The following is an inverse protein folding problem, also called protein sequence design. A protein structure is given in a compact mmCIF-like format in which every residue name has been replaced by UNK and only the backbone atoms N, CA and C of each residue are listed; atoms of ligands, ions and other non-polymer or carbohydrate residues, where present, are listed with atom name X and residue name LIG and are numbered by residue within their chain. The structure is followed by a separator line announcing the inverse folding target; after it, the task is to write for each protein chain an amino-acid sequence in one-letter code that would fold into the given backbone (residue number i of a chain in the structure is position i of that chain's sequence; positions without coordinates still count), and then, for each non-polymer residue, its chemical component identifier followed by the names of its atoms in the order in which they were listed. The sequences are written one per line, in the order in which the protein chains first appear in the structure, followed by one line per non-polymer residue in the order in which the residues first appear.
data_IF_295305007461
#
_entry.id   IF_295305007461
#
_cell.length_a   1.000
_cell.length_b   1.000
_cell.length_c   1.000
_cell.angle_alpha   90.00
_cell.angle_beta   90.00
_cell.angle_gamma   90.00
#
_symmetry.space_group_name_H-M   'P 1'
#
loop_
_entity.id
_entity.type
_entity.pdbx_description
1 polymer ?
#
# COMPACT_ATOMS: atom_id res chain seq x y z
N UNK A 1 8.16 10.21 16.23
CA UNK A 1 8.41 9.87 15.05
C UNK A 1 8.47 8.90 13.85
N UNK A 2 8.75 9.03 13.07
CA UNK A 2 8.93 8.18 11.27
C UNK A 2 9.56 6.96 11.83
N UNK A 3 8.90 5.83 11.66
CA UNK A 3 9.92 4.93 11.33
C UNK A 3 10.38 4.71 10.46
N UNK A 4 11.96 4.73 10.21
CA UNK A 4 12.68 4.62 8.87
C UNK A 4 14.17 3.84 9.08
N UNK A 5 14.61 3.90 8.70
CA UNK A 5 16.23 2.95 8.85
C UNK A 5 16.07 1.45 8.72
N UNK A 6 14.80 1.04 7.83
CA UNK A 6 14.36 -0.28 7.87
C UNK A 6 14.43 -0.72 6.36
N UNK A 7 14.59 -1.92 6.24
CA UNK A 7 14.48 -2.76 4.34
C UNK A 7 13.09 -3.06 4.07
N UNK A 8 12.59 -3.15 3.33
CA UNK A 8 11.29 -3.51 3.11
C UNK A 8 10.57 -4.91 3.65
N UNK A 9 11.51 -6.43 3.72
CA UNK A 9 10.79 -7.49 4.31
C UNK A 9 11.24 -7.14 6.08
N UNK A 10 11.93 -6.40 6.55
CA UNK A 10 12.15 -6.10 7.92
C UNK A 10 10.45 -5.37 8.49
N UNK A 11 10.48 -4.00 7.65
CA UNK A 11 8.86 -3.01 7.17
C UNK A 11 7.94 -3.95 7.68
N UNK A 12 7.74 -5.28 6.34
CA UNK A 12 6.53 -6.12 6.59
C UNK A 12 6.72 -6.79 7.72
N UNK A 13 7.36 -7.55 8.43
CA UNK A 13 7.71 -8.18 9.46
C UNK A 13 7.45 -7.73 11.00
N UNK A 14 7.78 -6.20 10.99
CA UNK A 14 7.61 -5.00 11.87
C UNK A 14 6.36 -5.31 12.12
N UNK A 15 5.58 -4.63 10.82
CA UNK A 15 4.12 -4.61 10.96
C UNK A 15 3.28 -5.98 11.32
N UNK A 16 3.83 -7.31 10.78
CA UNK A 16 3.59 -8.44 10.89
C UNK A 16 3.20 -9.14 12.61
N UNK A 17 4.16 -8.51 12.99
CA UNK A 17 4.46 -9.42 14.49
C UNK A 17 3.63 -8.34 15.51
N UNK A 18 2.95 -7.17 14.81
CA UNK A 18 2.20 -6.20 16.14
C UNK A 18 0.72 -7.34 16.87
N UNK A 19 0.56 -7.12 17.77
CA UNK A 19 0.03 -8.03 18.58
C UNK A 19 0.01 -9.24 18.78
N UNK A 20 1.35 -9.75 17.79
CA UNK A 20 1.70 -10.86 18.36
C UNK A 20 1.33 -12.24 17.50
N UNK A 21 0.54 -12.95 18.48
CA UNK A 21 -0.48 -14.54 17.90
C UNK A 21 -1.65 -13.69 17.68
N UNK A 22 -2.09 -12.82 18.08
CA UNK A 22 -3.26 -12.45 17.87
C UNK A 22 -3.55 -11.76 16.36
N UNK A 23 -2.37 -11.15 15.84
CA UNK A 23 -2.70 -11.11 14.35
C UNK A 23 -2.14 -12.09 13.28
N UNK A 24 -2.29 -13.61 13.62
CA UNK A 24 -1.99 -14.28 12.64
C UNK A 24 -2.93 -15.41 12.89
N UNK A 25 -3.80 -15.93 12.28
CA UNK A 25 -4.34 -17.29 12.06
C UNK A 25 -3.94 -17.67 10.61
N UNK A 26 -3.68 -19.14 10.98
CA UNK A 26 -2.96 -19.98 10.23
C UNK A 26 -3.71 -21.74 9.68
N UNK A 27 -4.05 -22.35 9.25
CA UNK A 27 -4.41 -23.22 8.96
C UNK A 27 -4.27 -23.90 7.68
N UNK A 28 -5.37 -25.48 7.94
CA UNK A 28 -5.40 -26.27 6.56
C UNK A 28 -6.58 -25.90 5.66
N UNK A 29 -6.82 -25.98 4.52
CA UNK A 29 -7.93 -25.78 3.90
C UNK A 29 -9.33 -26.71 4.05
N UNK A 30 -10.09 -26.25 3.92
CA UNK A 30 -11.57 -27.28 3.80
C UNK A 30 -12.08 -26.75 2.09
N UNK A 31 -11.83 -27.34 0.85
CA UNK A 31 -12.19 -27.02 0.11
C UNK A 31 -13.59 -26.78 -0.13
N UNK A 32 -14.23 -26.01 -0.95
CA UNK A 32 -15.63 -26.36 -1.32
C UNK A 32 -16.38 -27.40 -2.18
N UNK A 33 -17.36 -27.83 -1.78
CA UNK A 33 -17.75 -29.51 -2.96
C UNK A 33 -17.61 -28.73 -4.54
N UNK A 34 -17.61 -27.85 -4.93
CA UNK A 34 -17.46 -26.93 -6.19
C UNK A 34 -15.75 -26.27 -6.04
N UNK A 35 -14.78 -26.73 -7.25
CA UNK A 35 -13.67 -25.75 -6.83
C UNK A 35 -13.86 -24.78 -7.01
N UNK A 36 -12.90 -23.75 -6.41
CA UNK A 36 -13.25 -22.50 -6.23
C UNK A 36 -11.49 -21.93 -6.47
N UNK A 37 -11.38 -20.69 -6.91
CA UNK A 37 -9.91 -20.46 -6.61
C UNK A 37 -10.04 -19.16 -5.86
N UNK A 38 -11.01 -18.75 -5.28
CA UNK A 38 -11.28 -17.54 -4.69
C UNK A 38 -11.80 -17.61 -2.95
N UNK A 39 -12.86 -19.05 -3.37
CA UNK A 39 -13.76 -19.50 -1.63
C UNK A 39 -12.92 -20.92 -1.04
N UNK A 40 -13.10 -20.56 0.08
CA UNK A 40 -12.68 -22.21 1.21
C UNK A 40 -13.74 -21.67 2.36
N UNK A 41 -13.37 -23.01 2.85
CA UNK A 41 -13.92 -22.92 4.66
C UNK A 41 -12.40 -22.84 5.35
N UNK A 42 -12.32 -22.02 6.29
CA UNK A 42 -11.31 -21.79 7.01
C UNK A 42 -11.28 -22.31 8.30
N UNK A 43 -10.38 -23.30 8.72
CA UNK A 43 -10.55 -24.20 9.35
C UNK A 43 -11.09 -24.09 10.92
N UNK A 44 -11.03 -22.85 11.28
CA UNK A 44 -12.05 -22.18 12.79
C UNK A 44 -12.74 -20.96 12.34
N UNK A 45 -13.55 -20.77 12.55
CA UNK A 45 -13.96 -19.13 12.63
C UNK A 45 -13.74 -17.75 13.17
N UNK A 46 -12.90 -18.55 14.36
CA UNK A 46 -11.70 -17.75 14.62
C UNK A 46 -10.43 -16.94 14.14
N UNK A 47 -10.43 -17.89 13.07
CA UNK A 47 -9.47 -17.51 12.15
C UNK A 47 -9.94 -16.27 11.16
N UNK A 48 -10.48 -15.41 11.15
CA UNK A 48 -11.79 -14.51 10.45
C UNK A 48 -11.05 -13.25 10.81
N UNK A 49 -9.46 -13.07 11.24
CA UNK A 49 -9.23 -11.84 11.86
C UNK A 49 -8.96 -10.79 10.94
N UNK A 50 -8.88 -10.72 9.80
CA UNK A 50 -8.64 -9.39 9.17
C UNK A 50 -9.22 -9.12 7.36
N UNK A 51 -8.46 -8.76 6.98
CA UNK A 51 -8.73 -8.34 5.52
C UNK A 51 -7.70 -8.67 4.50
N UNK A 52 -6.84 -9.17 5.25
CA UNK A 52 -5.45 -9.23 4.24
C UNK A 52 -5.24 -11.18 4.52
N UNK A 53 -4.88 -12.14 3.34
CA UNK A 53 -5.24 -13.46 3.90
C UNK A 53 -3.66 -13.84 2.42
N UNK A 54 -2.81 -14.44 2.92
CA UNK A 54 -1.78 -15.13 2.18
C UNK A 54 -2.23 -16.39 2.17
N UNK A 55 -2.32 -17.10 0.57
CA UNK A 55 -2.39 -18.27 0.47
C UNK A 55 -1.08 -19.21 -0.34
N UNK A 56 -0.48 -20.10 0.77
CA UNK A 56 0.70 -21.12 0.06
C UNK A 56 -0.15 -22.06 -1.06
N UNK A 57 0.21 -21.92 -2.51
CA UNK A 57 0.22 -22.74 -3.63
C UNK A 57 1.00 -22.95 -4.56
N UNK A 58 1.39 -24.75 -4.77
CA UNK A 58 2.53 -25.13 -5.27
C UNK A 58 4.03 -24.25 -5.14
N UNK A 59 4.25 -23.93 -3.93
CA UNK A 59 5.29 -23.06 -3.17
C UNK A 59 5.38 -21.94 -3.35
N UNK A 60 4.37 -21.27 -3.92
CA UNK A 60 4.07 -19.35 -3.87
C UNK A 60 3.00 -19.36 -3.01
N UNK A 61 4.09 -18.08 -2.50
CA UNK A 61 2.73 -16.97 -1.34
C UNK A 61 1.91 -15.83 -1.77
N UNK A 62 0.90 -15.96 -2.44
CA UNK A 62 0.20 -15.18 -3.06
C UNK A 62 -0.33 -14.40 -1.82
N UNK A 63 -0.52 -13.19 -2.18
CA UNK A 63 -1.21 -12.07 -0.91
C UNK A 63 -2.55 -11.64 -1.81
N UNK A 64 -3.99 -11.74 -0.98
CA UNK A 64 -5.04 -11.41 -1.53
C UNK A 64 -5.84 -10.51 -0.30
N UNK A 65 -6.97 -10.38 -0.96
CA UNK A 65 -7.50 -9.51 -0.01
C UNK A 65 -9.01 -10.27 0.22
N UNK A 66 -9.12 -10.48 1.44
CA UNK A 66 -10.36 -11.19 1.76
C UNK A 66 -11.67 -9.94 1.47
N UNK A 67 -12.16 -10.26 0.62
CA UNK A 67 -13.55 -9.85 0.53
C UNK A 67 -14.79 -9.63 1.22
N UNK A 68 -15.39 -11.23 1.59
CA UNK A 68 -16.29 -11.91 2.40
C UNK A 68 -16.00 -12.97 2.94
N UNK A 69 -17.10 -12.49 4.45
CA UNK A 69 -16.66 -13.51 5.21
C UNK A 69 -18.14 -13.89 5.80
N UNK A 70 -18.65 -15.26 6.24
CA UNK A 70 -19.51 -16.09 6.25
C UNK A 70 -20.96 -15.90 5.11
N UNK A 71 -21.53 -17.00 5.50
CA UNK A 71 -22.85 -17.33 4.19
C UNK A 71 -23.76 -17.60 4.75
N UNK A 72 -24.68 -17.87 4.14
CA UNK A 72 -26.34 -18.48 4.86
C UNK A 72 -26.29 -19.76 5.31
N UNK A 73 -25.92 -20.09 6.69
CA UNK A 73 -26.13 -21.21 7.17
C UNK A 73 -27.34 -22.31 7.35
N UNK A 74 -28.39 -21.73 6.61
CA UNK A 74 -29.52 -22.81 6.25
C UNK A 74 -28.57 -23.87 4.95
N UNK A 75 -28.48 -22.88 4.25
CA UNK A 75 -28.18 -23.47 2.56
C UNK A 75 -26.66 -24.74 3.35
N UNK A 76 -25.57 -23.77 3.56
CA UNK A 76 -24.69 -24.67 3.66
C UNK A 76 -23.98 -24.30 5.37
N UNK A 77 -24.05 -25.43 6.11
CA UNK A 77 -23.79 -25.93 7.50
C UNK A 77 -21.88 -24.97 7.51
N UNK A 78 -21.43 -24.99 6.94
CA UNK A 78 -20.08 -25.12 7.02
C UNK A 78 -20.11 -22.78 6.82
N UNK A 79 -21.47 -22.11 6.60
CA UNK A 79 -20.98 -21.03 5.93
C UNK A 79 -20.46 -20.05 6.24
N UNK A 80 -20.46 -19.97 8.17
CA UNK A 80 -19.80 -19.30 9.17
C UNK A 80 -18.26 -19.60 9.07
N UNK A 81 -17.60 -20.35 8.31
CA UNK A 81 -16.22 -20.62 7.89
C UNK A 81 -15.56 -20.08 6.68
N UNK A 82 -16.75 -19.72 5.75
CA UNK A 82 -16.01 -19.34 4.08
C UNK A 82 -15.84 -17.91 4.32
N UNK A 83 -14.94 -18.06 3.57
CA UNK A 83 -14.23 -16.88 3.19
C UNK A 83 -13.36 -16.89 1.73
N UNK A 84 -13.86 -15.89 1.12
CA UNK A 84 -14.26 -15.46 -0.33
C UNK A 84 -12.38 -14.39 -0.55
N UNK A 85 -11.70 -14.75 -1.19
CA UNK A 85 -10.39 -13.35 -1.34
C UNK A 85 -11.30 -12.85 -2.95
N UNK A 86 -10.14 -12.08 -2.97
CA UNK A 86 -9.79 -11.15 -4.35
C UNK A 86 -8.73 -10.92 -4.65
N UNK A 87 -8.06 -10.67 -6.00
CA UNK A 87 -8.47 -11.75 -7.18
C UNK A 87 -8.28 -12.94 -6.92
N UNK A 88 -8.94 -14.04 -7.29
CA UNK A 88 -8.66 -15.24 -7.94
C UNK A 88 -7.34 -15.66 -8.09
N UNK A 89 -7.19 -17.03 -6.90
CA UNK A 89 -5.74 -17.62 -7.43
C UNK A 89 -5.65 -18.12 -8.64
N UNK A 90 -4.38 -18.28 -8.65
CA UNK A 90 -3.76 -19.16 -10.32
C UNK A 90 -4.53 -20.51 -10.57
N UNK A 91 -5.05 -21.37 -9.13
CA UNK A 91 -5.53 -22.23 -9.73
C UNK A 91 -6.70 -22.80 -8.56
N UNK A 92 -7.59 -23.49 -8.19
CA UNK A 92 -8.51 -24.18 -7.55
C UNK A 92 -7.91 -23.94 -6.08
N UNK A 93 -8.05 -23.70 -4.98
CA UNK A 93 -8.14 -23.96 -3.76
C UNK A 93 -8.10 -25.34 -3.19
N UNK A 94 -7.31 -26.17 -2.31
CA UNK A 94 -7.01 -27.49 -2.48
C UNK A 94 -6.72 -27.77 -0.88
N UNK A 95 -6.70 -29.02 -0.39
CA UNK A 95 -6.29 -28.97 0.97
C UNK A 95 -4.50 -29.62 0.83
N UNK A 96 -4.04 -29.67 0.02
CA UNK A 96 -2.62 -29.25 -0.20
C UNK A 96 -1.89 -27.62 0.17
N UNK A 97 -2.77 -26.86 -0.12
CA UNK A 97 -2.65 -25.58 0.55
C UNK A 97 -2.67 -25.24 1.69
N UNK A 98 -1.74 -23.93 2.40
CA UNK A 98 -2.26 -23.54 3.36
C UNK A 98 -2.70 -21.64 3.69
N UNK A 99 -2.68 -21.26 4.58
CA UNK A 99 -3.27 -20.10 4.44
C UNK A 99 -3.03 -19.13 5.96
N UNK A 100 -2.74 -17.89 5.64
CA UNK A 100 -2.39 -17.00 6.83
C UNK A 100 -3.08 -15.56 6.74
N UNK A 101 -4.20 -15.40 7.49
CA UNK A 101 -4.70 -14.57 7.80
C UNK A 101 -4.66 -13.66 8.59
N UNK A 102 -4.08 -12.11 8.54
CA UNK A 102 -3.48 -11.24 8.97
C UNK A 102 -5.02 -10.03 9.56
N UNK A 103 -4.66 -8.85 10.44
CA UNK A 103 -4.69 -8.41 11.30
C UNK A 103 -4.30 -6.71 10.57
N UNK A 104 -3.26 -6.93 11.29
CA UNK A 104 -2.07 -5.76 10.43
C UNK A 104 -1.07 -6.45 9.60
N UNK A 105 -0.91 -5.32 9.00
CA UNK A 105 -0.01 -5.64 7.86
C UNK A 105 0.07 -4.11 6.68
N UNK A 106 1.45 -4.54 5.90
CA UNK A 106 1.36 -3.33 4.86
C UNK A 106 0.53 -3.06 3.99
N UNK A 107 0.31 -1.79 3.82
CA UNK A 107 -0.47 -1.24 2.57
C UNK A 107 -0.34 -1.93 1.40
N UNK A 108 -1.38 -2.80 0.69
CA UNK A 108 -1.14 -3.46 -0.49
C UNK A 108 -1.65 -2.26 -1.66
N UNK A 109 -1.70 -2.38 -2.77
CA UNK A 109 -2.82 -1.72 -3.83
C UNK A 109 -3.62 -0.82 -3.26
N UNK A 110 -4.46 -1.61 -3.11
CA UNK A 110 -5.96 -1.71 -2.60
C UNK A 110 -6.15 -0.48 -1.66
N UNK A 111 -5.57 -0.73 -0.27
CA UNK A 111 -5.74 0.18 0.64
C UNK A 111 -5.07 1.82 0.38
N UNK A 112 -4.19 1.43 -0.41
CA UNK A 112 -3.25 2.81 -1.61
C UNK A 112 -4.57 3.57 -1.92
N UNK A 113 -4.74 2.86 -3.38
CA UNK A 113 -5.81 3.13 -4.26
C UNK A 113 -7.17 3.44 -3.60
N UNK A 114 -7.36 3.30 -2.14
CA UNK A 114 -8.56 3.39 -1.77
C UNK A 114 -8.46 5.03 -1.16
N UNK A 115 -7.05 5.26 -0.09
CA UNK A 115 -6.55 6.61 0.18
C UNK A 115 -6.80 7.63 -0.97
N UNK A 116 -6.09 7.17 -2.06
CA UNK A 116 -6.27 8.48 -3.47
C UNK A 116 -7.61 8.73 -3.56
N UNK A 117 -8.27 7.42 -3.75
CA UNK A 117 -10.01 7.65 -4.09
C UNK A 117 -10.65 8.42 -3.20
N UNK A 118 -10.73 8.59 -2.27
CA UNK A 118 -11.01 9.25 -0.77
C UNK A 118 -10.79 10.29 -1.23
N UNK A 119 -9.33 10.93 -1.76
CA UNK A 119 -8.91 12.22 -1.96
C UNK A 119 -9.32 12.97 -3.17
N UNK A 120 -9.89 11.97 -4.45
CA UNK A 120 -9.91 12.68 -5.47
C UNK A 120 -11.53 12.45 -5.47
N UNK A 121 -12.64 12.18 -4.71
CA UNK A 121 -13.95 12.30 -4.34
C UNK A 121 -14.07 13.41 -3.59
N UNK A 122 -12.94 13.64 -2.57
CA UNK A 122 -13.68 14.96 -1.65
C UNK A 122 -12.90 16.18 -2.29
N UNK A 123 -11.92 16.29 -3.12
CA UNK A 123 -11.44 17.29 -4.03
C UNK A 123 -12.81 17.77 -5.24
N UNK A 124 -13.23 16.67 -5.81
CA UNK A 124 -14.45 17.55 -6.41
C UNK A 124 -15.68 17.63 -6.09
N UNK A 125 -16.13 16.71 -5.04
CA UNK A 125 -17.61 17.10 -4.12
C UNK A 125 -17.34 18.41 -3.61
N UNK A 126 -16.33 18.24 -2.22
CA UNK A 126 -15.77 19.43 -1.40
C UNK A 126 -14.84 19.99 -1.30
N UNK A 127 -14.26 20.00 -2.78
CA UNK A 127 -13.05 21.57 -3.38
C UNK A 127 -11.82 21.25 -1.88
N UNK A 128 -11.91 20.20 -1.23
CA UNK A 128 -10.92 19.63 -0.66
C UNK A 128 -9.52 19.56 -1.15
N UNK A 129 -8.42 20.33 -1.09
CA UNK A 129 -7.53 20.18 -1.60
C UNK A 129 -6.49 18.61 -1.17
N UNK A 130 -5.54 18.33 -2.39
CA UNK A 130 -4.61 17.71 -1.91
C UNK A 130 -4.31 17.62 -0.77
N UNK A 131 -4.01 16.24 -0.21
CA UNK A 131 -2.92 16.27 1.12
C UNK A 131 -1.62 17.12 1.10
N UNK A 132 -0.96 18.23 1.98
CA UNK A 132 -0.03 18.59 1.49
C UNK A 132 0.87 17.36 2.31
N UNK A 133 2.28 18.24 3.19
CA UNK A 133 2.83 17.58 3.66
C UNK A 133 4.18 17.91 3.81
N UNK A 134 5.14 17.40 4.44
CA UNK A 134 6.83 17.62 4.35
C UNK A 134 7.45 17.66 3.30
N UNK A 135 7.49 18.37 2.21
CA UNK A 135 8.05 18.09 0.89
C UNK A 135 8.93 19.13 0.48
N UNK A 136 9.33 19.71 1.27
CA UNK A 136 10.72 20.75 1.63
C UNK A 136 11.25 21.12 2.55
N UNK A 137 11.90 19.82 3.13
CA UNK A 137 12.80 20.53 4.68
C UNK A 137 11.80 20.96 5.98
N UNK A 138 10.94 20.72 6.47
CA UNK A 138 10.22 21.07 7.44
C UNK A 138 8.60 21.67 7.30
N UNK A 139 8.63 21.94 5.81
CA UNK A 139 7.39 22.47 5.33
C UNK A 139 6.72 22.29 4.18
N UNK A 140 5.51 22.19 3.24
CA UNK A 140 4.72 21.92 2.25
C UNK A 140 5.87 22.75 1.09
N UNK A 141 6.11 22.11 -0.07
CA UNK A 141 6.91 23.11 -1.08
C UNK A 141 6.41 24.29 -1.50
N UNK A 142 5.24 24.59 -1.46
CA UNK A 142 4.34 25.69 -2.00
C UNK A 142 4.23 26.65 -0.81
N UNK A 143 3.89 26.58 0.64
CA UNK A 143 3.67 27.27 1.42
C UNK A 143 5.23 27.97 1.67
N UNK A 144 5.25 29.27 2.54
CA UNK A 144 6.33 30.45 2.65
C UNK A 144 6.91 29.11 4.26
N UNK A 145 8.59 29.85 4.72
CA UNK A 145 9.05 29.43 5.62
C UNK A 145 8.25 30.11 6.81
N UNK A 146 7.80 30.10 7.20
CA UNK A 146 7.37 30.08 8.85
C UNK A 146 6.29 29.19 9.78
N UNK A 147 6.82 29.12 10.91
CA UNK A 147 6.26 28.46 11.97
C UNK A 147 4.85 27.41 11.86
N UNK A 148 4.11 28.26 11.14
CA UNK A 148 2.70 28.10 11.07
C UNK A 148 2.09 26.82 9.77
N UNK A 149 3.76 27.08 8.83
CA UNK A 149 3.13 26.11 7.87
C UNK A 149 4.14 24.82 8.26
N UNK A 150 5.17 24.85 8.79
CA UNK A 150 6.09 23.75 9.32
C UNK A 150 5.49 22.62 10.74
N UNK A 151 6.33 21.53 10.25
CA UNK A 151 5.95 20.49 10.80
C UNK A 151 6.82 20.87 12.08
N UNK A 152 6.99 19.95 13.81
CA UNK A 152 8.01 19.83 14.41
C UNK A 152 9.12 19.03 13.91
N UNK A 153 10.49 19.50 14.09
CA UNK A 153 11.38 19.12 13.82
C UNK A 153 11.41 17.65 14.32
N UNK A 154 12.11 16.43 13.49
CA UNK A 154 12.66 15.35 14.07
C UNK A 154 14.02 15.75 15.30
N UNK A 155 13.97 15.17 16.33
CA UNK A 155 14.90 14.99 17.04
C UNK A 155 16.51 13.98 16.67
N UNK A 156 16.15 12.93 15.69
CA UNK A 156 16.70 12.03 15.77
C UNK A 156 17.66 12.10 14.09
N UNK A 157 16.88 12.89 13.31
CA UNK A 157 17.42 13.33 12.14
C UNK A 157 17.43 14.82 12.26
N UNK A 158 18.46 15.86 12.82
CA UNK A 158 18.28 16.94 12.09
C UNK A 158 18.81 17.53 10.68
N UNK A 159 18.31 18.65 10.09
CA UNK A 159 18.23 19.20 8.96
C UNK A 159 20.10 18.92 8.29
N UNK A 160 20.03 19.32 7.43
CA UNK A 160 21.78 19.02 6.85
C UNK A 160 21.06 19.79 5.38
N UNK A 161 22.25 19.86 4.32
CA UNK A 161 21.76 20.56 3.16
C UNK A 161 21.78 22.09 3.52
N UNK A 162 22.04 22.75 4.29
CA UNK A 162 21.67 24.24 4.65
C UNK A 162 20.31 24.36 5.02
N UNK A 163 19.38 23.45 5.33
CA UNK A 163 18.53 23.61 5.74
C UNK A 163 18.29 22.98 7.22
N UNK A 164 17.04 23.76 8.25
CA UNK A 164 16.97 23.76 9.52
C UNK A 164 16.49 22.27 9.74
N UNK A 165 15.24 21.60 9.14
CA UNK A 165 14.39 20.78 9.37
C UNK A 165 14.83 19.62 8.51
N UNK A 166 14.90 18.26 8.55
CA UNK A 166 14.64 17.14 7.39
C UNK A 166 13.20 16.58 7.62
N UNK A 167 13.25 15.84 8.58
CA UNK A 167 12.21 15.01 9.14
C UNK A 167 11.30 15.95 10.03
N UNK A 168 9.96 15.54 9.81
CA UNK A 168 9.15 15.56 11.54
C UNK A 168 8.60 15.12 11.87
N UNK A 169 8.51 14.90 12.84
CA UNK A 169 6.98 14.12 14.56
C UNK A 169 5.91 14.28 13.07
N UNK A 170 6.20 13.08 13.70
CA UNK A 170 4.41 12.06 12.92
C UNK A 170 3.16 13.54 13.30
N UNK A 171 2.46 13.71 12.09
CA UNK A 171 1.17 14.56 12.46
C UNK A 171 1.67 15.93 12.69
N UNK A 172 3.01 16.42 13.09
CA UNK A 172 3.22 17.67 13.72
C UNK A 172 2.62 18.81 12.73
N UNK A 173 2.50 18.77 11.60
CA UNK A 173 2.29 19.79 10.65
C UNK A 173 0.84 20.41 11.10
N UNK A 174 0.58 21.28 9.62
CA UNK A 174 -0.80 22.06 9.56
C UNK A 174 -1.58 20.70 9.50
N UNK A 175 -2.83 21.13 9.49
CA UNK A 175 -4.31 20.03 9.15
C UNK A 175 -3.77 19.81 7.59
N UNK A 176 -4.02 20.82 7.18
CA UNK A 176 -3.65 20.55 5.25
C UNK A 176 -2.65 18.94 5.14
N UNK A 177 -1.99 18.87 6.31
CA UNK A 177 -1.12 17.72 5.80
C UNK A 177 -1.86 16.42 6.37
N UNK A 178 -3.01 16.52 6.69
CA UNK A 178 -4.21 15.53 7.20
C UNK A 178 -4.97 14.78 5.88
N UNK A 179 -5.30 14.16 5.64
CA UNK A 179 -5.67 13.54 4.26
C UNK A 179 -7.64 14.26 4.19
N UNK A 180 -7.66 14.70 5.15
CA UNK A 180 -9.07 14.74 5.78
C UNK A 180 -9.46 16.44 5.85
N UNK A 181 -8.40 16.72 6.05
CA UNK A 181 -8.18 18.61 6.87
C UNK A 181 -8.63 18.35 8.06
N UNK A 182 -8.54 17.69 8.74
CA UNK A 182 -9.01 17.73 9.97
C UNK A 182 -8.03 16.43 11.17
N UNK A 183 -7.83 16.92 12.31
CA UNK A 183 -7.29 16.04 13.28
C UNK A 183 -6.91 14.95 13.42
N UNK A 184 -8.60 14.39 13.46
CA UNK A 184 -8.79 13.10 12.84
C UNK A 184 -8.58 12.08 11.03
N UNK A 185 -8.04 12.44 10.63
CA UNK A 185 -7.34 12.47 9.51
C UNK A 185 -6.20 10.95 9.60
N UNK A 186 -5.50 10.94 7.96
CA UNK A 186 -4.33 10.47 8.29
C UNK A 186 -3.84 11.03 8.07
N UNK A 187 -2.47 11.63 8.80
CA UNK A 187 -1.33 12.38 8.36
C UNK A 187 -0.34 11.91 7.85
N UNK A 188 0.59 12.77 7.15
CA UNK A 188 2.16 12.82 6.38
C UNK A 188 1.73 12.02 5.16
N UNK A 189 0.48 11.39 4.70
CA UNK A 189 0.72 10.36 3.14
C UNK A 189 1.39 11.07 2.13
N UNK A 190 1.87 12.27 2.11
CA UNK A 190 2.66 12.99 1.34
C UNK A 190 3.93 13.55 1.96
N UNK A 191 4.96 13.28 1.68
CA UNK A 191 6.17 13.92 2.23
C UNK A 191 6.37 13.08 3.49
N UNK A 192 7.16 13.67 4.53
CA UNK A 192 8.40 13.57 4.99
C UNK A 192 8.70 11.85 4.97
N UNK A 193 8.72 10.68 4.68
CA UNK A 193 9.77 9.95 4.50
C UNK A 193 8.83 9.21 2.99
N UNK A 194 9.59 8.64 2.55
CA UNK A 194 8.92 7.31 1.51
C UNK A 194 8.25 6.60 2.50
N UNK A 195 7.21 5.63 2.02
CA UNK A 195 6.96 4.83 2.88
C UNK A 195 6.52 3.17 1.82
N UNK A 196 7.52 1.80 2.72
CA UNK A 196 6.84 0.57 1.74
C UNK A 196 5.85 0.22 2.22
N UNK A 197 5.35 -0.04 0.39
CA UNK A 197 4.25 -0.80 0.04
C UNK A 197 4.41 -2.42 0.11
N UNK A 198 3.62 -3.17 0.57
CA UNK A 198 3.35 -4.40 -0.12
C UNK A 198 3.46 -4.66 -2.11
N UNK A 199 4.27 -4.65 -2.30
CA UNK A 199 4.30 -5.21 -3.38
C UNK A 199 5.68 -5.07 -4.12
N UNK A 200 6.47 -5.86 -4.80
CA UNK A 200 7.54 -6.74 -5.15
C UNK A 200 7.62 -6.46 -7.02
N UNK A 201 8.35 -5.99 -7.41
CA UNK A 201 8.53 -6.06 -9.09
C UNK A 201 9.90 -6.73 -9.79
N UNK A 202 10.28 -7.07 -10.36
CA UNK A 202 11.65 -7.38 -11.12
C UNK A 202 12.75 -8.20 -10.79
N UNK A 203 11.78 -9.75 -9.80
CA UNK A 203 12.19 -10.60 -9.64
C UNK A 203 12.63 -11.56 -10.09
N UNK A 204 11.72 -11.92 -11.49
CA UNK A 204 12.37 -13.07 -12.67
C UNK A 204 12.39 -12.00 -13.94
N UNK A 205 11.59 -10.87 -14.40
CA UNK A 205 11.86 -9.96 -15.65
C UNK A 205 11.68 -8.37 -14.97
N UNK A 206 12.20 -7.98 -15.73
CA UNK A 206 12.28 -6.23 -15.29
C UNK A 206 11.38 -5.73 -15.24
N UNK A 207 10.35 -4.83 -14.55
CA UNK A 207 9.26 -3.91 -14.38
C UNK A 207 8.18 -4.71 -14.42
N UNK A 208 8.13 -6.08 -14.24
CA UNK A 208 7.21 -7.00 -14.26
C UNK A 208 6.86 -7.09 -12.73
N UNK A 209 5.27 -6.94 -12.44
CA UNK A 209 5.28 -7.69 -11.06
C UNK A 209 4.98 -9.15 -10.95
N UNK A 210 5.66 -9.22 -9.43
CA UNK A 210 6.20 -10.53 -9.23
C UNK A 210 4.82 -11.40 -8.79
N UNK A 211 5.02 -12.82 -8.98
CA UNK A 211 4.00 -13.86 -9.09
C UNK A 211 3.20 -14.09 -7.69
N UNK A 212 3.60 -13.43 -6.78
CA UNK A 212 2.35 -13.47 -5.50
C UNK A 212 2.07 -12.64 -5.82
N UNK A 213 1.92 -11.61 -6.07
CA UNK A 213 1.32 -10.27 -6.12
C UNK A 213 -0.14 -10.08 -7.13
N UNK A 214 -1.15 -9.91 -6.76
CA UNK A 214 -2.41 -9.70 -7.72
C UNK A 214 -1.56 -9.02 -8.95
N UNK A 215 -2.41 -9.40 -10.23
CA UNK A 215 -1.78 -8.57 -11.66
C UNK A 215 -0.95 -8.94 -11.92
N UNK A 216 0.12 -10.50 -11.44
CA UNK A 216 1.32 -11.23 -11.37
C UNK A 216 1.61 -11.05 -13.35
N UNK A 217 3.34 -10.90 -13.62
CA UNK A 217 3.29 -10.47 -14.68
C UNK A 217 3.15 -9.49 -15.77
N UNK A 218 2.13 -8.75 -15.14
CA UNK A 218 1.81 -6.98 -15.38
C UNK A 218 3.35 -6.64 -15.97
N UNK A 219 3.56 -6.09 -17.32
CA UNK A 219 4.75 -5.00 -16.99
C UNK A 219 4.43 -3.43 -16.97
N UNK A 220 4.83 -2.88 -16.48
CA UNK A 220 4.86 -1.72 -15.53
C UNK A 220 5.92 -0.84 -16.54
N UNK A 221 6.08 0.94 -16.71
CA UNK A 221 6.53 1.38 -17.47
C UNK A 221 7.99 1.33 -17.01
N UNK A 222 9.22 1.30 -18.20
CA UNK A 222 10.18 1.03 -18.07
C UNK A 222 10.95 2.33 -18.34
N UNK A 223 10.59 3.61 -17.84
CA UNK A 223 10.82 4.99 -17.65
C UNK A 223 10.44 5.45 -16.77
N UNK A 224 10.93 6.73 -15.79
CA UNK A 224 10.61 7.74 -14.93
C UNK A 224 9.71 8.83 -15.94
N UNK A 225 8.89 9.08 -15.01
CA UNK A 225 7.69 10.43 -15.76
C UNK A 225 6.56 10.25 -14.54
N UNK A 226 5.87 11.41 -15.05
CA UNK A 226 4.53 12.06 -14.64
C UNK A 226 3.44 10.57 -15.04
N UNK A 227 2.49 10.42 -13.57
CA UNK A 227 1.57 9.55 -14.23
C UNK A 227 0.55 9.90 -14.82
N UNK A 228 0.14 9.98 -16.03
CA UNK A 228 -1.20 10.15 -16.80
C UNK A 228 -2.51 9.16 -16.98
N UNK A 229 -1.65 8.02 -16.74
CA UNK A 229 -2.86 6.98 -16.35
C UNK A 229 -2.41 5.89 -15.15
N UNK A 230 -3.20 5.31 -14.63
CA UNK A 230 -3.52 4.17 -13.59
C UNK A 230 -3.85 2.89 -14.22
N UNK A 231 -3.13 1.91 -13.94
CA UNK A 231 -3.81 0.99 -14.28
C UNK A 231 -4.98 0.34 -13.80
N UNK A 232 -6.07 0.25 -15.13
CA UNK A 232 -7.26 -0.12 -14.93
C UNK A 232 -7.43 -1.41 -15.65
N UNK A 233 -7.64 -2.72 -14.81
CA UNK A 233 -8.00 -3.85 -15.92
C UNK A 233 -9.26 -3.85 -16.10
N UNK A 234 -9.83 -4.68 -16.90
CA UNK A 234 -11.55 -4.99 -17.18
C UNK A 234 -11.70 -5.84 -16.40
N UNK A 235 -13.06 -5.03 -15.76
CA UNK A 235 -13.43 -5.75 -14.19
C UNK A 235 -13.52 -7.46 -14.83
N UNK A 236 -13.49 -8.23 -13.73
CA UNK A 236 -13.26 -9.21 -13.33
C UNK A 236 -14.01 -9.77 -12.43
N UNK A 237 -15.49 -9.94 -12.37
CA UNK A 237 -16.69 -10.33 -11.18
C UNK A 237 -16.59 -9.01 -10.17
N UNK A 238 -17.50 -9.30 -9.04
CA UNK A 238 -18.52 -8.48 -8.50
C UNK A 238 -17.16 -7.35 -7.69
N UNK A 239 -16.28 -7.93 -7.49
CA UNK A 239 -15.00 -7.29 -6.20
C UNK A 239 -14.06 -6.73 -7.31
N UNK A 240 -14.13 -6.55 -8.41
CA UNK A 240 -12.98 -5.99 -9.39
C UNK A 240 -13.02 -4.63 -9.97
N UNK A 241 -12.22 -3.98 -8.68
CA UNK A 241 -12.11 -2.36 -8.70
C UNK A 241 -10.91 -1.97 -9.39
N UNK A 242 -9.85 -2.66 -10.28
CA UNK A 242 -8.98 -2.14 -10.53
C UNK A 242 -7.97 -1.76 -9.66
N UNK A 243 -7.97 -1.91 -8.22
CA UNK A 243 -7.37 -1.02 -7.24
C UNK A 243 -6.13 -2.02 -6.77
N UNK A 244 -6.02 -3.55 -6.93
CA UNK A 244 -5.25 -4.09 -6.48
C UNK A 244 -3.78 -4.12 -6.60
N UNK A 245 -3.17 -3.41 -7.40
CA UNK A 245 -1.86 -2.83 -7.71
C UNK A 245 -1.71 -1.55 -7.59
N UNK A 246 -2.38 -0.79 -7.79
CA UNK A 246 -2.37 0.61 -8.01
C UNK A 246 -1.01 1.48 -8.35
N UNK A 247 -0.33 0.92 -9.69
CA UNK A 247 0.53 1.79 -10.30
C UNK A 247 0.14 2.22 -11.63
N UNK A 248 0.91 3.12 -12.49
CA UNK A 248 0.73 3.57 -13.40
C UNK A 248 1.00 2.59 -14.40
N UNK A 249 -0.25 3.36 -15.66
CA UNK A 249 -0.23 2.85 -16.97
C UNK A 249 0.22 3.37 -18.38
N UNK A 250 0.67 4.57 -17.61
CA UNK A 250 0.67 5.48 -18.68
C UNK A 250 1.65 6.60 -18.32
N UNK A 251 2.61 7.30 -19.02
CA UNK A 251 3.88 8.21 -18.59
C UNK A 251 3.65 9.76 -19.22
N UNK A 252 3.70 10.73 -18.71
CA UNK A 252 3.74 11.76 -20.08
C UNK A 252 4.04 13.09 -19.10
N UNK A 253 3.31 14.05 -19.52
CA UNK A 253 3.00 15.51 -18.49
C UNK A 253 2.83 15.78 -17.56
N UNK A 254 2.73 16.48 -16.87
CA UNK A 254 2.27 16.24 -15.24
C UNK A 254 1.11 16.75 -15.28
N UNK A 255 0.37 15.91 -14.13
CA UNK A 255 -1.24 15.67 -14.86
C UNK A 255 -2.28 15.78 -12.91
N UNK A 256 -2.63 17.12 -13.06
CA UNK A 256 -3.62 17.35 -11.89
C UNK A 256 -4.50 16.19 -11.15
N UNK A 257 -4.87 15.29 -11.77
CA UNK A 257 -5.62 14.44 -11.45
C UNK A 257 -4.88 13.61 -10.70
N UNK A 258 -3.68 13.17 -10.44
CA UNK A 258 -2.50 12.84 -9.59
C UNK A 258 -1.97 13.89 -8.51
N UNK A 259 -2.43 14.99 -8.60
CA UNK A 259 -1.39 15.68 -7.56
C UNK A 259 -0.06 16.15 -8.80
N UNK A 260 0.21 15.79 -9.92
CA UNK A 260 1.69 15.67 -10.72
C UNK A 260 2.31 14.89 -9.96
N UNK A 261 1.75 13.03 -9.66
CA UNK A 261 2.55 12.35 -8.80
C UNK A 261 3.90 12.18 -10.27
N UNK A 262 4.50 11.42 -9.69
CA UNK A 262 5.95 11.15 -10.23
C UNK A 262 6.11 9.79 -10.16
N UNK A 263 6.50 8.85 -10.99
CA UNK A 263 7.23 7.36 -11.44
C UNK A 263 8.36 7.21 -11.56
N UNK A 264 8.69 6.79 -10.46
CA UNK A 264 10.39 6.12 -10.49
C UNK A 264 10.66 5.18 -10.76
N UNK A 265 11.77 4.54 -11.61
CA UNK A 265 11.96 3.04 -11.52
C UNK A 265 13.27 2.82 -11.77
N UNK A 266 13.87 1.40 -11.33
CA UNK A 266 15.03 0.58 -11.98
C UNK A 266 14.83 -0.51 -12.63
N UNK A 267 15.30 -1.59 -13.45
CA UNK A 267 16.04 -2.89 -13.60
C UNK A 267 15.84 -3.53 -12.20
N UNK A 268 15.83 -5.03 -12.40
CA UNK A 268 15.81 -5.92 -11.22
C UNK A 268 14.59 -6.07 -10.12
N UNK A 269 14.88 -6.42 -9.22
CA UNK A 269 14.04 -6.82 -7.99
C UNK A 269 14.03 -5.66 -6.99
N UNK A 270 12.65 -5.09 -6.83
CA UNK A 270 12.34 -3.12 -6.70
C UNK A 270 10.55 -3.73 -5.55
N UNK A 271 10.97 -3.20 -5.05
CA UNK A 271 10.05 -2.86 -3.58
C UNK A 271 9.18 -1.80 -4.08
N UNK A 272 7.87 -1.54 -3.81
CA UNK A 272 7.15 -0.23 -3.84
C UNK A 272 7.62 0.63 -2.78
N UNK A 273 7.43 2.01 -2.91
CA UNK A 273 7.82 2.99 -2.29
C UNK A 273 6.16 4.19 -2.35
N UNK A 274 6.08 4.81 -1.23
CA UNK A 274 5.00 5.44 -2.09
C UNK A 274 5.09 6.94 -0.75
N UNK A 275 4.28 8.39 -1.62
CA UNK A 275 4.25 9.14 -1.27
C UNK A 275 5.33 10.45 -0.82
N UNK A 276 6.19 10.12 -0.91
CA UNK A 276 7.94 10.59 -1.30
C UNK A 276 8.37 11.09 0.30
N UNK A 277 9.23 11.53 0.23
CA UNK A 277 10.19 12.31 1.46
C UNK A 277 10.41 13.79 1.77
N UNK A 278 10.85 13.87 1.98
CA UNK A 278 10.97 15.80 2.91
C UNK A 278 11.29 16.76 1.37
N UNK A 279 12.35 15.81 0.80
CA UNK A 279 13.40 16.83 -0.56
C UNK A 279 12.82 16.36 -1.38
N UNK A 280 11.69 16.08 -2.58
CA UNK A 280 11.29 15.81 -3.41
C UNK A 280 9.86 16.95 -3.86
N UNK A 281 9.82 17.86 -3.27
CA UNK A 281 9.09 19.27 -3.60
C UNK A 281 7.50 18.56 -4.06
N UNK A 282 7.49 19.03 -5.48
CA UNK A 282 6.17 19.01 -6.01
C UNK A 282 6.04 17.44 -6.74
N UNK A 283 7.62 16.23 -6.51
CA UNK A 283 6.98 15.03 -7.23
C UNK A 283 6.42 14.28 -5.77
N UNK A 284 6.47 14.85 -4.80
CA UNK A 284 5.59 14.35 -3.54
C UNK A 284 4.18 14.02 -3.80
N UNK A 285 3.29 13.22 -4.12
CA UNK A 285 1.72 13.31 -3.77
C UNK A 285 1.52 11.50 -3.66
N UNK A 286 0.14 11.38 -3.30
CA UNK A 286 -0.68 10.37 -2.87
C UNK A 286 -0.55 9.39 -3.91
N UNK A 287 -0.12 9.43 -5.42
CA UNK A 287 -0.22 8.75 -6.33
C UNK A 287 1.21 8.70 -6.82
N UNK A 288 2.10 9.07 -6.20
CA UNK A 288 3.71 8.75 -6.30
C UNK A 288 3.99 7.59 -6.25
N UNK A 289 4.42 7.05 -7.23
CA UNK A 289 5.54 5.39 -7.05
C UNK A 289 6.86 5.42 -6.85
N UNK A 290 7.47 4.89 -6.40
CA UNK A 290 8.96 5.16 -6.60
C UNK A 290 9.25 3.21 -6.50
N UNK A 291 9.77 2.52 -7.49
CA UNK A 291 10.57 1.64 -7.81
C UNK A 291 11.84 1.58 -8.11
N UNK A 292 12.54 2.24 -7.71
CA UNK A 292 13.92 1.94 -8.13
C UNK A 292 14.70 1.77 -6.91
N UNK A 293 14.33 1.41 -5.94
CA UNK A 293 14.72 0.66 -4.76
C UNK A 293 14.42 -0.70 -4.67
N UNK A 294 15.75 -1.54 -4.43
CA UNK A 294 16.00 -2.90 -4.13
C UNK A 294 15.28 -3.01 -2.94
N UNK A 295 14.77 -3.80 -2.57
CA UNK A 295 13.95 -4.74 -0.83
C UNK A 295 14.80 -4.51 0.18
N UNK A 296 16.00 -4.51 -0.08
CA UNK A 296 17.16 -4.51 0.62
C UNK A 296 17.94 -3.03 1.04
N UNK A 297 17.17 -2.06 0.69
CA UNK A 297 17.50 -0.64 0.85
C UNK A 297 16.62 0.10 2.33
N UNK A 298 18.13 0.60 2.58
CA UNK A 298 18.02 1.12 4.37
C UNK A 298 18.04 2.82 4.22
N UNK A 299 17.61 3.58 4.28
CA UNK A 299 17.61 5.29 4.69
C UNK A 299 17.01 5.87 5.65
N UNK A 300 17.55 6.62 6.17
CA UNK A 300 16.61 7.92 7.14
C UNK A 300 15.64 8.07 6.00
N UNK A 301 14.86 8.64 4.73
CA UNK A 301 13.71 9.25 4.14
C UNK A 301 13.37 8.06 4.21
N UNK A 302 13.09 6.32 4.54
CA UNK A 302 12.70 5.61 4.16
C UNK A 302 12.08 4.83 5.46
N UNK A 303 10.33 4.88 5.24
CA UNK A 303 10.15 4.29 6.16
C UNK A 303 8.48 3.34 5.63
N UNK A 304 7.45 3.01 6.95
CA UNK A 304 6.49 2.55 6.59
C UNK A 304 5.49 2.86 7.84
N UNK A 305 4.23 2.09 7.62
CA UNK A 305 3.23 2.40 8.10
C UNK A 305 2.18 1.15 8.15
N UNK A 306 1.41 0.45 9.28
CA UNK A 306 0.28 -0.71 8.89
C UNK A 306 -0.65 0.19 8.37
N UNK A 307 -1.60 -1.32 8.10
CA UNK A 307 -3.19 -0.74 8.01
C UNK A 307 -4.22 -2.28 8.63
N UNK A 308 -5.39 -2.21 8.63
CA UNK A 308 -5.84 -3.09 9.27
C UNK A 308 -7.03 -3.66 8.79
#
# INVERSE_FOLDING_TARGET
MPWTDINWGNAKQAIENRGGAANRKSGTYTPLAEPSASKFYVEDISHLIGKRVYVTQAGVRYVRRVVRTGGDTTADPDAAKLLELYPALPAPITDADTYEILHYYLPGGYEWASLYAWAYMNLYRHGLGWPKGNTNWGKFHGDPRERVYEGLPDPVLPGYNGNAIARTLTGSGPLSWSLNGKESGIWDLVGNCWEWCDLLVGTTADHTIDAEYPAAGTKLPSADGYVTSLYAPAPEGEYSLGAEVFAPATLGSSNANYDGARYWQATGQRAALRGGPFDRGAYCSLASLNLSRAPSSVRTDIGFRGVC
#
